data_IF_306689386846
#
_entry.id   IF_306689386846
#
_cell.length_a   1.000
_cell.length_b   1.000
_cell.length_c   1.000
_cell.angle_alpha   90.00
_cell.angle_beta   90.00
_cell.angle_gamma   90.00
#
_symmetry.space_group_name_H-M   'P 1'
#
loop_
_entity.id
_entity.type
_entity.pdbx_description
1 polymer ?
#
# COMPACT_ATOMS: atom_id res chain seq x y z
N UNK A 1 60.31 -32.39 -43.32
CA UNK A 1 60.30 -31.85 -42.13
C UNK A 1 59.52 -31.02 -41.84
N UNK A 2 58.26 -31.06 -40.88
CA UNK A 2 57.79 -29.69 -40.30
C UNK A 2 57.06 -30.39 -39.05
N UNK A 3 57.40 -29.51 -37.60
CA UNK A 3 57.21 -28.22 -37.10
C UNK A 3 55.81 -28.66 -36.69
N UNK A 4 55.97 -29.07 -35.14
CA UNK A 4 54.58 -29.33 -34.05
C UNK A 4 54.58 -27.45 -33.68
N UNK A 5 52.97 -27.49 -34.24
CA UNK A 5 52.14 -26.76 -33.27
C UNK A 5 51.71 -26.92 -32.14
N UNK A 6 52.17 -26.20 -30.97
CA UNK A 6 51.38 -26.48 -29.62
C UNK A 6 49.79 -25.69 -29.85
N UNK A 7 48.98 -26.20 -30.09
CA UNK A 7 47.54 -25.72 -29.77
C UNK A 7 47.26 -25.30 -27.93
N UNK A 8 46.88 -23.75 -28.09
CA UNK A 8 46.31 -23.58 -26.26
C UNK A 8 45.20 -24.70 -25.97
N UNK A 9 45.42 -24.61 -24.65
CA UNK A 9 44.68 -25.23 -23.50
C UNK A 9 43.20 -24.57 -23.36
N UNK A 10 42.53 -25.24 -24.22
CA UNK A 10 41.28 -24.42 -24.52
C UNK A 10 40.65 -25.49 -23.43
N UNK A 11 40.71 -24.85 -22.23
CA UNK A 11 39.91 -25.08 -20.74
C UNK A 11 38.31 -24.75 -20.51
N UNK A 12 38.63 -23.50 -21.62
CA UNK A 12 37.08 -22.94 -21.07
C UNK A 12 36.53 -23.90 -21.63
N UNK A 13 35.91 -24.62 -20.29
CA UNK A 13 34.62 -25.63 -20.37
C UNK A 13 32.88 -24.83 -21.44
N UNK A 14 33.13 -25.07 -22.84
CA UNK A 14 31.71 -24.52 -23.43
C UNK A 14 30.86 -25.18 -22.35
N UNK A 15 29.67 -24.57 -21.69
CA UNK A 15 28.08 -24.79 -21.52
C UNK A 15 27.55 -25.72 -22.55
N UNK A 16 27.14 -26.49 -21.92
CA UNK A 16 26.50 -27.78 -23.10
C UNK A 16 24.86 -26.94 -23.46
N UNK A 17 25.05 -27.39 -24.47
CA UNK A 17 23.38 -26.68 -25.19
C UNK A 17 22.29 -27.57 -24.14
N UNK A 18 22.30 -28.96 -23.82
CA UNK A 18 21.55 -29.76 -22.49
C UNK A 18 21.51 -29.09 -21.35
N UNK A 19 22.71 -28.56 -20.93
CA UNK A 19 22.92 -27.80 -19.31
C UNK A 19 22.02 -26.66 -19.58
N UNK A 20 22.66 -25.59 -20.83
CA UNK A 20 21.44 -24.30 -20.39
C UNK A 20 20.02 -24.76 -20.36
N UNK A 21 19.65 -25.75 -21.10
CA UNK A 21 18.02 -25.80 -21.11
C UNK A 21 17.61 -27.13 -19.69
N UNK A 22 18.80 -27.15 -19.01
CA UNK A 22 17.88 -27.75 -18.07
C UNK A 22 18.51 -26.62 -16.86
N UNK A 23 19.14 -25.48 -16.75
CA UNK A 23 19.50 -24.51 -15.92
C UNK A 23 17.86 -23.72 -15.93
N UNK A 24 17.41 -23.51 -17.51
CA UNK A 24 16.32 -22.73 -17.92
C UNK A 24 15.26 -23.27 -17.00
N UNK A 25 15.15 -24.58 -17.68
CA UNK A 25 14.05 -25.40 -16.90
C UNK A 25 14.08 -25.24 -15.39
N UNK A 26 15.28 -25.23 -14.62
CA UNK A 26 15.40 -25.12 -13.11
C UNK A 26 15.06 -23.41 -12.57
N UNK A 27 15.04 -22.97 -13.32
CA UNK A 27 14.98 -21.18 -13.04
C UNK A 27 13.19 -20.89 -12.89
N UNK A 28 12.93 -21.41 -14.70
CA UNK A 28 11.90 -21.63 -14.65
C UNK A 28 11.27 -21.96 -13.67
N UNK A 29 11.14 -22.79 -12.79
CA UNK A 29 10.83 -24.21 -11.56
C UNK A 29 10.42 -23.27 -10.29
N UNK A 30 12.07 -22.68 -10.16
CA UNK A 30 12.24 -21.75 -9.33
C UNK A 30 10.72 -20.36 -9.10
N UNK A 31 11.33 -19.83 -10.47
CA UNK A 31 10.46 -18.58 -10.34
C UNK A 31 8.79 -18.72 -10.32
N UNK A 32 8.10 -20.33 -10.90
CA UNK A 32 7.17 -20.85 -10.99
C UNK A 32 6.68 -20.78 -9.39
N UNK A 33 7.46 -20.92 -8.27
CA UNK A 33 6.94 -20.72 -6.73
C UNK A 33 7.53 -20.09 -6.73
N UNK A 34 7.95 -19.06 -6.57
CA UNK A 34 9.21 -17.83 -5.83
C UNK A 34 8.33 -16.39 -6.32
N UNK A 35 7.26 -16.31 -7.98
CA UNK A 35 6.68 -14.67 -8.43
C UNK A 35 5.58 -14.60 -7.31
N UNK A 36 4.17 -15.27 -7.11
CA UNK A 36 3.35 -15.50 -6.23
C UNK A 36 3.89 -15.27 -5.17
N UNK A 37 4.61 -14.89 -4.38
CA UNK A 37 5.39 -14.98 -3.13
C UNK A 37 5.36 -13.32 -2.95
N UNK A 38 5.99 -12.65 -4.38
CA UNK A 38 6.38 -11.09 -4.61
C UNK A 38 5.21 -10.70 -5.24
N UNK A 39 4.46 -10.83 -5.87
CA UNK A 39 2.86 -10.51 -6.25
C UNK A 39 2.27 -9.95 -4.60
N UNK A 40 2.20 -11.10 -3.37
CA UNK A 40 1.78 -10.51 -1.90
C UNK A 40 2.32 -10.26 -1.39
N UNK A 41 3.50 -10.01 -1.26
CA UNK A 41 4.57 -8.63 -0.59
C UNK A 41 4.05 -7.61 -1.02
N UNK A 42 3.87 -7.56 -2.65
CA UNK A 42 3.64 -5.57 -3.04
C UNK A 42 2.12 -5.32 -2.62
N UNK A 43 1.39 -6.15 -2.61
CA UNK A 43 -0.17 -6.25 -2.18
C UNK A 43 0.08 -5.73 -0.55
N UNK A 44 0.93 -6.07 0.26
CA UNK A 44 1.20 -6.34 1.64
C UNK A 44 1.81 -4.42 2.02
N UNK A 45 2.34 -4.41 1.48
CA UNK A 45 3.58 -2.94 1.12
C UNK A 45 2.77 -1.86 0.67
N UNK A 46 1.39 -2.29 -0.36
CA UNK A 46 0.41 -1.30 -0.71
C UNK A 46 -0.44 -0.89 0.16
N UNK A 47 -0.76 -2.17 1.12
CA UNK A 47 -1.83 -1.77 2.17
C UNK A 47 -1.28 -1.01 3.22
N UNK A 48 -0.34 -0.98 3.76
CA UNK A 48 0.21 -0.39 4.74
C UNK A 48 0.52 1.13 4.33
N UNK A 49 0.76 1.46 3.27
CA UNK A 49 1.33 2.66 2.91
C UNK A 49 0.05 3.30 2.72
N UNK A 50 -0.92 3.05 2.27
CA UNK A 50 -2.78 3.24 2.35
C UNK A 50 -2.84 3.80 3.31
N UNK A 51 -2.61 2.67 4.65
CA UNK A 51 -3.04 3.06 6.11
C UNK A 51 -2.21 4.47 6.67
N UNK A 52 -0.70 4.03 6.39
CA UNK A 52 -0.27 5.24 6.76
C UNK A 52 -0.39 6.82 5.97
N UNK A 53 -0.75 6.85 4.50
CA UNK A 53 -0.96 7.63 3.80
C UNK A 53 -3.06 8.37 4.37
N UNK A 54 -3.41 7.74 4.69
CA UNK A 54 -4.71 7.98 5.49
C UNK A 54 -4.44 8.24 6.44
N UNK A 55 -3.71 8.12 7.69
CA UNK A 55 -3.49 8.31 9.02
C UNK A 55 -2.82 9.75 8.64
N UNK A 56 -1.81 9.84 8.03
CA UNK A 56 -1.16 11.58 7.80
C UNK A 56 -1.77 11.95 7.07
N UNK A 57 -3.01 12.06 6.62
CA UNK A 57 -4.13 12.51 6.08
C UNK A 57 -5.24 13.09 7.38
N UNK A 58 -5.89 11.67 7.93
CA UNK A 58 -6.30 12.60 8.98
C UNK A 58 -5.50 13.41 10.18
N UNK A 59 -4.67 13.25 10.05
CA UNK A 59 -3.66 13.98 11.18
C UNK A 59 -3.64 16.03 10.56
N UNK A 60 -3.30 15.75 9.25
CA UNK A 60 -3.77 17.08 9.11
C UNK A 60 -5.01 17.85 8.46
N UNK A 61 -5.83 16.73 8.67
CA UNK A 61 -6.96 17.16 8.20
C UNK A 61 -7.97 18.41 8.44
N UNK A 62 -8.11 18.56 9.90
CA UNK A 62 -8.18 20.04 10.82
C UNK A 62 -7.48 21.14 10.19
N UNK A 63 -6.07 20.82 9.79
CA UNK A 63 -5.71 22.00 9.07
C UNK A 63 -6.22 22.73 7.76
N UNK A 64 -6.37 21.30 6.82
CA UNK A 64 -7.24 21.55 5.91
C UNK A 64 -8.56 21.98 5.44
N UNK A 65 -9.20 21.62 6.61
CA UNK A 65 -10.59 21.97 6.59
C UNK A 65 -10.34 23.46 6.92
N UNK A 66 -9.43 24.00 8.22
CA UNK A 66 -9.89 25.16 8.26
C UNK A 66 -8.88 26.24 7.52
N UNK A 67 -8.11 25.68 6.85
CA UNK A 67 -7.64 26.44 5.56
C UNK A 67 -9.03 26.55 4.05
N UNK A 68 -9.99 25.63 4.02
CA UNK A 68 -10.27 26.17 3.24
C UNK A 68 -11.70 26.47 3.30
N UNK A 69 -12.10 26.71 5.01
CA UNK A 69 -13.10 27.14 5.48
C UNK A 69 -14.79 26.47 5.38
N UNK A 70 -14.57 25.59 5.19
CA UNK A 70 -15.54 24.34 4.53
C UNK A 70 -15.45 23.31 6.01
N UNK A 71 -16.66 23.00 6.11
CA UNK A 71 -17.28 21.88 6.97
C UNK A 71 -16.84 20.10 6.48
N UNK A 72 -15.97 19.42 7.09
CA UNK A 72 -16.14 18.12 6.52
C UNK A 72 -17.26 17.10 7.38
N UNK A 73 -18.05 16.26 6.49
CA UNK A 73 -18.68 15.32 7.64
C UNK A 73 -18.54 13.50 6.77
N UNK A 74 -18.27 13.40 7.94
CA UNK A 74 -18.09 11.62 7.64
C UNK A 74 -18.95 10.94 7.74
N UNK A 75 -20.17 10.84 7.28
CA UNK A 75 -20.76 9.60 7.30
C UNK A 75 -21.28 7.78 6.96
N UNK A 76 -22.37 7.70 7.07
CA UNK A 76 -22.34 6.32 5.96
C UNK A 76 -22.07 6.08 4.61
N UNK A 77 -22.02 7.46 3.92
CA UNK A 77 -21.89 7.69 2.69
C UNK A 77 -20.56 7.78 2.52
N UNK A 78 -19.78 8.59 3.08
CA UNK A 78 -18.70 8.56 3.26
C UNK A 78 -18.16 9.91 3.67
N UNK A 79 -17.07 10.65 2.91
CA UNK A 79 -16.50 11.73 3.15
C UNK A 79 -16.97 13.10 2.57
N UNK A 80 -17.65 14.24 2.65
CA UNK A 80 -18.05 15.24 2.48
C UNK A 80 -17.61 16.76 2.85
N UNK A 81 -17.22 17.51 2.12
CA UNK A 81 -16.66 17.27 0.77
C UNK A 81 -15.54 16.21 0.19
N UNK A 82 -15.59 15.33 -0.53
CA UNK A 82 -14.60 14.05 -1.07
C UNK A 82 -13.42 14.58 -1.45
N UNK A 83 -13.58 16.08 -1.61
CA UNK A 83 -11.98 16.61 -1.92
C UNK A 83 -10.82 16.84 -0.54
N UNK A 84 -11.50 16.73 0.60
CA UNK A 84 -10.84 17.05 1.66
C UNK A 84 -10.04 15.79 1.97
N UNK A 85 -10.51 14.49 1.70
CA UNK A 85 -10.11 13.25 2.08
C UNK A 85 -10.25 12.41 1.24
N UNK A 86 -8.74 12.15 0.53
CA UNK A 86 -8.67 11.42 -0.98
C UNK A 86 -8.74 10.07 -0.61
N UNK A 87 -9.15 8.99 -0.49
CA UNK A 87 -9.36 7.82 -0.38
C UNK A 87 -8.20 7.17 -1.90
N UNK A 88 -7.70 6.00 -1.52
CA UNK A 88 -6.89 4.88 -2.61
C UNK A 88 -8.26 4.25 -3.03
N UNK A 89 -7.97 3.60 -4.04
CA UNK A 89 -9.06 2.45 -5.03
C UNK A 89 -9.40 1.57 -4.13
N UNK A 90 -10.78 1.56 -4.07
CA UNK A 90 -11.72 0.41 -3.33
C UNK A 90 -11.62 0.63 -1.77
N UNK A 91 -10.80 1.53 -1.23
CA UNK A 91 -11.02 1.86 -0.24
C UNK A 91 -12.30 2.99 0.22
N UNK A 92 -13.20 2.95 1.23
CA UNK A 92 -13.92 3.54 1.66
C UNK A 92 -14.29 3.82 3.51
N UNK A 93 -14.51 4.81 3.37
CA UNK A 93 -14.81 5.37 5.22
C UNK A 93 -16.34 5.49 5.63
N UNK A 94 -16.67 5.19 6.75
CA UNK A 94 -17.93 5.68 7.27
C UNK A 94 -17.76 5.62 8.54
N UNK A 95 -19.02 6.59 8.92
CA UNK A 95 -18.83 6.77 10.48
C UNK A 95 -20.28 6.79 11.01
N UNK A 96 -20.63 5.88 11.94
CA UNK A 96 -21.95 6.28 13.06
C UNK A 96 -21.68 5.97 14.40
N UNK A 97 -21.65 7.54 14.79
CA UNK A 97 -22.68 9.09 14.42
C UNK A 97 -21.81 9.22 13.60
N UNK A 98 -22.18 10.58 12.86
CA UNK A 98 -21.11 11.20 12.07
C UNK A 98 -20.29 11.75 12.44
N UNK A 99 -19.17 11.83 11.71
CA UNK A 99 -17.86 12.72 12.48
C UNK A 99 -17.84 14.37 11.90
N UNK A 100 -17.93 15.26 12.54
CA UNK A 100 -18.02 16.66 12.40
C UNK A 100 -16.76 17.49 12.23
N UNK A 101 -16.12 17.47 11.15
CA UNK A 101 -15.27 18.79 11.15
C UNK A 101 -15.31 20.13 10.43
N UNK A 102 -15.68 20.81 11.75
CA UNK A 102 -16.18 22.00 12.12
C UNK A 102 -14.89 23.48 10.75
N UNK A 103 -15.58 24.74 10.32
CA UNK A 103 -14.71 25.08 9.47
C UNK A 103 -13.55 25.75 10.30
N UNK A 104 -13.71 25.84 11.91
CA UNK A 104 -12.98 26.09 12.17
C UNK A 104 -10.83 25.40 12.17
N UNK A 105 -11.36 24.13 11.93
CA UNK A 105 -10.77 22.97 12.04
C UNK A 105 -10.67 21.73 13.08
N UNK A 106 -11.94 22.20 14.12
CA UNK A 106 -12.08 21.64 15.37
C UNK A 106 -12.93 20.27 14.87
N UNK A 107 -12.32 18.96 15.13
CA UNK A 107 -13.04 17.77 15.41
C UNK A 107 -13.70 17.12 16.60
N UNK A 108 -15.51 16.77 15.94
CA UNK A 108 -16.04 16.66 17.34
C UNK A 108 -15.60 15.27 17.48
N UNK A 109 -15.06 14.21 17.35
CA UNK A 109 -14.47 12.93 17.37
C UNK A 109 -15.57 11.87 16.80
N UNK A 110 -15.19 10.61 17.38
CA UNK A 110 -16.05 9.38 16.88
C UNK A 110 -15.74 8.71 16.62
N UNK A 111 -15.99 7.31 16.04
CA UNK A 111 -15.95 6.10 15.23
C UNK A 111 -15.86 6.29 13.46
N UNK A 112 -14.42 6.03 13.54
CA UNK A 112 -14.39 6.11 11.64
C UNK A 112 -13.99 4.58 11.63
N UNK A 113 -14.88 3.80 10.64
CA UNK A 113 -14.43 2.45 10.06
C UNK A 113 -13.51 2.82 8.40
N UNK A 114 -12.84 2.19 8.56
CA UNK A 114 -12.29 2.05 7.14
C UNK A 114 -12.71 0.94 6.48
N UNK A 115 -13.23 0.55 5.40
CA UNK A 115 -13.27 -0.89 4.94
C UNK A 115 -12.30 -0.53 3.29
N UNK A 116 -11.48 -1.90 3.59
CA UNK A 116 -10.78 -2.06 2.15
C UNK A 116 -11.21 -3.78 1.63
N UNK A 117 -12.12 -3.69 0.12
CA UNK A 117 -12.29 -5.43 0.44
C UNK A 117 -13.18 -5.78 1.53
N UNK A 118 -13.02 -7.16 2.01
CA UNK A 118 -13.60 -7.60 3.01
C UNK A 118 -12.82 -7.17 4.65
N UNK A 119 -11.49 -6.45 4.49
CA UNK A 119 -10.94 -5.84 5.83
C UNK A 119 -11.82 -4.59 6.18
N UNK A 120 -11.93 -4.51 7.41
CA UNK A 120 -12.39 -3.15 8.09
C UNK A 120 -11.69 -2.87 9.39
N UNK A 121 -11.42 -2.01 9.26
CA UNK A 121 -10.25 -1.38 10.61
C UNK A 121 -11.08 0.13 11.28
N UNK A 122 -11.74 -0.22 12.53
CA UNK A 122 -12.26 0.66 13.26
C UNK A 122 -11.20 1.63 14.15
N UNK A 123 -10.83 3.28 13.36
CA UNK A 123 -10.49 4.20 14.33
C UNK A 123 -10.82 5.18 15.17
N UNK A 124 -10.41 5.50 16.62
CA UNK A 124 -11.44 6.15 17.35
C UNK A 124 -10.73 7.72 16.73
N UNK A 125 -11.30 8.51 16.21
CA UNK A 125 -10.72 9.99 16.45
C UNK A 125 -11.13 10.74 18.01
N UNK A 126 -10.06 10.90 18.35
CA UNK A 126 -10.38 11.71 19.89
C UNK A 126 -10.28 13.15 19.18
N UNK A 127 -11.15 14.19 19.68
CA UNK A 127 -11.36 15.56 19.69
C UNK A 127 -10.15 16.04 20.74
N UNK A 128 -9.59 17.41 20.10
CA UNK A 128 -10.37 18.04 19.42
C UNK A 128 -9.76 18.60 18.30
N UNK A 129 -8.12 17.68 17.53
CA UNK A 129 -7.39 17.48 16.51
C UNK A 129 -7.86 15.98 15.85
N UNK A 130 -8.70 15.46 16.19
CA UNK A 130 -9.06 13.93 15.59
C UNK A 130 -8.08 13.01 15.26
N UNK A 131 -6.67 13.27 16.17
CA UNK A 131 -5.52 12.13 16.40
C UNK A 131 -6.52 10.87 16.16
N UNK A 132 -6.28 9.67 15.37
CA UNK A 132 -6.55 8.70 15.29
C UNK A 132 -5.51 7.97 16.12
N UNK A 133 -6.40 7.34 17.00
CA UNK A 133 -6.50 6.00 17.99
C UNK A 133 -6.44 4.85 17.54
N UNK A 134 -5.84 4.06 17.45
CA UNK A 134 -6.47 2.24 17.00
C UNK A 134 -6.86 1.88 18.50
N UNK A 135 -8.48 1.65 18.66
CA UNK A 135 -9.16 0.21 19.06
C UNK A 135 -8.79 -0.98 18.64
N UNK A 136 -7.93 -1.56 19.61
CA UNK A 136 -7.89 -2.62 19.36
C UNK A 136 -8.74 -3.79 19.61
#
# INVERSE_FOLDING_TARGET
MPMSVTRPNVDQAAFTLLELLVVLVIVGAIAAVALPGLVRMQETWARRTALDDLFNQLQTLGYRVRSDGRELLIDESGAVPEQLLRLPDGWTVTARPPIHYMANGVCLGGKLQVHHGRATHTLLLQPPLCAPGTIR
#
